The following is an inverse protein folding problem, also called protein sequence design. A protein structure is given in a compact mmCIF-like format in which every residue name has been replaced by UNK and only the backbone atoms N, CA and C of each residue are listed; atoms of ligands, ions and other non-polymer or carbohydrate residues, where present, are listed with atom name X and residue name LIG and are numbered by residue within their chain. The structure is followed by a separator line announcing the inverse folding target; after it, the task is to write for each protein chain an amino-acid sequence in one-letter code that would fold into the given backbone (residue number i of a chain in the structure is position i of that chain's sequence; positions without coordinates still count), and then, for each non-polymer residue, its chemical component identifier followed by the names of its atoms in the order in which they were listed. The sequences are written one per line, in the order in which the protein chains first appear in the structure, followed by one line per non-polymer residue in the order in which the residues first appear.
data_IF_541558417603
#
_entry.id   IF_541558417603
#
_cell.length_a   1.000
_cell.length_b   1.000
_cell.length_c   1.000
_cell.angle_alpha   90.00
_cell.angle_beta   90.00
_cell.angle_gamma   90.00
#
_symmetry.space_group_name_H-M   'P 1'
#
loop_
_entity.id
_entity.type
_entity.pdbx_description
1 polymer ?
#
# COMPACT_ATOMS: atom_id res chain seq x y z
N UNK A 1 39.16 -44.79 -36.04
CA UNK A 1 37.77 -44.92 -34.62
C UNK A 1 37.78 -44.07 -33.71
N UNK A 2 37.56 -42.49 -34.08
CA UNK A 2 37.78 -41.96 -32.47
C UNK A 2 36.66 -41.96 -31.51
N UNK A 3 36.81 -42.58 -30.67
CA UNK A 3 35.33 -43.02 -29.50
C UNK A 3 34.84 -41.43 -28.35
N UNK A 4 34.29 -40.51 -29.02
CA UNK A 4 34.11 -39.05 -28.93
C UNK A 4 33.19 -39.21 -26.90
N UNK A 5 34.28 -38.74 -26.01
CA UNK A 5 33.80 -38.92 -24.72
C UNK A 5 32.76 -38.06 -24.30
N UNK A 6 31.89 -37.83 -23.64
CA UNK A 6 30.39 -37.39 -23.94
C UNK A 6 30.22 -37.22 -22.59
N UNK A 7 30.90 -37.55 -21.39
CA UNK A 7 30.65 -37.87 -20.29
C UNK A 7 30.98 -36.56 -19.33
N UNK A 8 31.34 -35.47 -19.70
CA UNK A 8 31.58 -34.59 -18.55
C UNK A 8 30.72 -33.14 -18.78
N UNK A 9 29.66 -33.31 -19.87
CA UNK A 9 28.29 -32.27 -19.29
C UNK A 9 26.98 -32.68 -18.39
N UNK A 10 26.43 -33.50 -18.57
CA UNK A 10 25.71 -34.40 -17.74
C UNK A 10 25.33 -33.69 -16.59
N UNK A 11 26.08 -33.64 -15.25
CA UNK A 11 26.37 -32.59 -14.25
C UNK A 11 25.94 -31.52 -14.37
N UNK A 12 26.14 -30.99 -15.12
CA UNK A 12 26.25 -29.38 -15.08
C UNK A 12 24.84 -29.16 -15.69
N UNK A 13 23.77 -30.21 -16.81
CA UNK A 13 22.71 -30.06 -16.91
C UNK A 13 21.36 -30.18 -16.32
N UNK A 14 22.22 -31.49 -14.75
CA UNK A 14 20.98 -31.83 -14.21
C UNK A 14 20.87 -31.08 -12.86
N UNK A 15 21.83 -29.77 -12.70
CA UNK A 15 22.55 -28.61 -11.71
C UNK A 15 21.63 -27.60 -12.25
N UNK A 16 21.42 -27.05 -13.46
CA UNK A 16 20.54 -26.35 -13.85
C UNK A 16 19.22 -26.51 -14.03
N UNK A 17 18.61 -27.91 -14.44
CA UNK A 17 17.31 -28.43 -13.95
C UNK A 17 16.82 -28.37 -12.78
N UNK A 18 18.06 -28.35 -11.77
CA UNK A 18 17.17 -28.52 -10.54
C UNK A 18 16.94 -27.18 -9.74
N UNK A 19 17.87 -26.12 -10.43
CA UNK A 19 17.60 -24.62 -10.38
C UNK A 19 16.08 -23.84 -10.60
N UNK A 20 15.58 -24.71 -11.75
CA UNK A 20 15.01 -24.00 -12.66
C UNK A 20 13.66 -24.01 -11.78
N UNK A 21 13.74 -25.40 -11.18
CA UNK A 21 12.73 -25.86 -10.38
C UNK A 21 12.16 -25.16 -8.85
N UNK A 22 13.46 -24.41 -8.61
CA UNK A 22 12.99 -23.66 -7.72
C UNK A 22 12.34 -22.21 -7.64
N UNK A 23 12.01 -21.72 -8.50
CA UNK A 23 11.14 -20.17 -8.82
C UNK A 23 9.77 -20.66 -8.31
N UNK A 24 9.69 -20.82 -7.03
CA UNK A 24 8.46 -19.89 -6.42
C UNK A 24 7.74 -18.23 -6.74
N UNK A 25 7.06 -18.69 -8.49
CA UNK A 25 6.82 -17.29 -8.84
C UNK A 25 5.70 -16.52 -7.35
N UNK A 26 6.39 -15.61 -6.65
CA UNK A 26 5.54 -14.77 -6.01
C UNK A 26 4.30 -14.46 -6.89
N UNK A 27 2.84 -15.05 -6.46
CA UNK A 27 1.79 -14.84 -6.59
C UNK A 27 1.20 -13.53 -6.50
N UNK A 28 1.25 -12.57 -7.26
CA UNK A 28 0.84 -11.23 -6.61
C UNK A 28 -1.26 -11.31 -6.39
N UNK A 29 -1.47 -12.41 -6.92
CA UNK A 29 -3.42 -12.18 -6.64
C UNK A 29 -3.32 -14.22 -6.84
N UNK A 30 -4.51 -14.21 -6.27
CA UNK A 30 -4.91 -15.45 -5.83
C UNK A 30 -6.62 -15.80 -6.99
N UNK A 31 -6.31 -16.76 -7.95
CA UNK A 31 -7.07 -16.75 -8.79
C UNK A 31 -8.15 -18.03 -8.27
N UNK A 32 -9.44 -17.26 -8.17
CA UNK A 32 -10.54 -18.30 -7.53
C UNK A 32 -11.49 -18.82 -8.45
N UNK A 33 -12.61 -19.53 -8.87
CA UNK A 33 -13.86 -20.03 -9.55
C UNK A 33 -14.97 -19.82 -8.92
N UNK A 34 -15.80 -18.79 -9.06
CA UNK A 34 -17.15 -19.04 -8.77
C UNK A 34 -18.48 -19.30 -10.11
N UNK A 35 -18.69 -20.22 -10.25
CA UNK A 35 -19.42 -20.86 -11.37
C UNK A 35 -18.60 -20.59 -12.50
N UNK A 36 -18.94 -19.59 -13.54
CA UNK A 36 -18.33 -19.72 -14.38
C UNK A 36 -17.34 -18.46 -14.97
N UNK A 37 -16.98 -17.86 -13.93
CA UNK A 37 -16.37 -16.89 -13.33
C UNK A 37 -14.91 -16.92 -12.64
N UNK A 38 -14.22 -16.67 -13.41
CA UNK A 38 -12.84 -16.49 -12.43
C UNK A 38 -12.42 -14.96 -12.10
N UNK A 39 -12.28 -15.30 -10.71
CA UNK A 39 -11.84 -14.02 -9.86
C UNK A 39 -10.39 -13.91 -9.63
N UNK A 40 -9.48 -13.12 -9.85
CA UNK A 40 -8.37 -12.91 -9.62
C UNK A 40 -8.28 -11.83 -8.08
N UNK A 41 -7.54 -12.28 -7.31
CA UNK A 41 -8.10 -11.34 -6.14
C UNK A 41 -6.22 -11.04 -5.23
N UNK A 42 -5.92 -9.65 -4.91
CA UNK A 42 -4.73 -9.27 -4.42
C UNK A 42 -4.59 -7.91 -4.16
N UNK A 43 -3.50 -7.65 -3.99
CA UNK A 43 -3.33 -5.84 -3.55
C UNK A 43 -3.05 -5.67 -4.96
N UNK A 44 -3.45 -4.39 -5.55
CA UNK A 44 -3.45 -3.49 -6.52
C UNK A 44 -1.79 -3.02 -6.52
N UNK A 45 -1.42 -2.88 -5.70
CA UNK A 45 0.35 -2.75 -5.64
C UNK A 45 1.19 -3.45 -4.60
N UNK A 46 2.08 -4.47 -5.16
CA UNK A 46 3.12 -5.07 -4.57
C UNK A 46 4.68 -4.80 -4.24
N UNK A 47 4.96 -4.75 -3.21
CA UNK A 47 4.78 -5.46 -1.99
C UNK A 47 3.79 -4.03 -1.42
N UNK A 48 2.94 -4.36 -0.47
CA UNK A 48 2.27 -3.86 0.06
C UNK A 48 2.84 -3.14 1.31
N UNK A 49 3.22 -1.55 1.26
CA UNK A 49 3.37 -1.12 2.52
C UNK A 49 2.58 -0.53 3.92
N UNK A 50 3.06 -0.40 4.97
CA UNK A 50 2.48 0.28 5.78
C UNK A 50 2.47 2.06 5.44
N UNK A 51 1.07 2.56 5.98
CA UNK A 51 1.21 3.80 5.70
C UNK A 51 0.84 4.28 4.25
N UNK A 52 1.23 3.28 3.01
CA UNK A 52 0.92 3.33 1.54
C UNK A 52 -0.28 3.29 1.30
N UNK A 53 -1.08 4.27 0.44
CA UNK A 53 -1.92 4.11 -0.22
C UNK A 53 -2.18 2.97 -1.50
N UNK A 54 -3.01 1.73 -0.68
CA UNK A 54 -3.44 0.77 -1.88
C UNK A 54 -4.72 0.33 -2.34
N UNK A 55 -4.94 -0.51 -2.60
CA UNK A 55 -6.36 -0.92 -2.66
C UNK A 55 -6.29 -3.03 -2.71
N UNK A 56 -7.70 -3.13 -2.47
CA UNK A 56 -7.82 -4.25 -2.69
C UNK A 56 -8.38 -4.45 -3.96
N UNK A 57 -7.38 -5.12 -5.01
CA UNK A 57 -7.75 -5.73 -6.22
C UNK A 57 -8.98 -6.98 -7.26
N UNK A 58 -9.71 -6.81 -7.43
CA UNK A 58 -9.96 -8.16 -7.83
C UNK A 58 -10.33 -7.69 -10.11
N UNK A 59 -10.05 -8.59 -10.20
CA UNK A 59 -9.77 -8.75 -11.87
C UNK A 59 -10.53 -10.12 -12.22
N UNK A 60 -11.90 -9.62 -12.85
CA UNK A 60 -12.75 -10.66 -13.13
C UNK A 60 -13.39 -11.00 -14.88
N UNK A 61 -12.97 -12.14 -14.65
CA UNK A 61 -13.02 -12.78 -16.39
C UNK A 61 -14.30 -13.89 -16.49
N UNK A 62 -15.03 -14.17 -17.48
CA UNK A 62 -15.68 -15.26 -17.97
C UNK A 62 -15.21 -16.38 -18.16
N UNK A 63 -15.74 -17.60 -17.97
CA UNK A 63 -15.23 -18.61 -18.68
C UNK A 63 -14.79 -18.45 -20.05
N UNK A 64 -14.43 -17.86 -21.10
CA UNK A 64 -13.88 -17.79 -22.19
C UNK A 64 -12.43 -17.08 -21.84
N UNK A 65 -12.32 -16.38 -20.84
CA UNK A 65 -11.89 -15.35 -20.56
C UNK A 65 -11.38 -13.89 -20.86
N UNK A 66 -12.68 -13.43 -21.17
CA UNK A 66 -13.09 -12.49 -21.68
C UNK A 66 -13.23 -11.49 -20.24
N UNK A 67 -13.23 -10.41 -20.17
CA UNK A 67 -12.81 -9.74 -18.88
C UNK A 67 -14.49 -8.87 -18.77
N UNK A 68 -14.66 -9.11 -17.77
CA UNK A 68 -16.50 -8.73 -16.76
C UNK A 68 -16.04 -7.48 -16.79
N UNK A 69 -16.78 -6.06 -17.49
CA UNK A 69 -16.66 -4.72 -17.45
C UNK A 69 -17.87 -3.88 -16.94
N UNK A 70 -18.84 -4.66 -16.89
CA UNK A 70 -19.92 -3.79 -16.58
C UNK A 70 -20.75 -4.29 -15.01
N UNK A 71 -19.58 -4.50 -14.05
CA UNK A 71 -20.71 -4.90 -12.66
C UNK A 71 -20.56 -3.13 -11.99
N UNK A 72 -21.51 -2.96 -11.48
CA UNK A 72 -21.56 -2.04 -10.45
C UNK A 72 -21.05 -1.79 -9.43
N UNK A 73 -20.46 -1.13 -8.72
CA UNK A 73 -19.99 -0.65 -7.53
C UNK A 73 -20.78 -1.45 -5.93
N UNK A 74 -21.74 -1.63 -6.05
CA UNK A 74 -22.49 -2.37 -5.20
C UNK A 74 -22.43 -4.09 -5.72
N UNK A 75 -22.53 -4.57 -6.32
CA UNK A 75 -22.40 -5.87 -7.07
C UNK A 75 -21.16 -6.62 -6.14
N UNK A 76 -20.35 -6.15 -5.92
CA UNK A 76 -19.10 -7.04 -5.61
C UNK A 76 -18.89 -5.71 -4.12
N UNK A 77 -18.51 -6.85 -2.59
CA UNK A 77 -18.12 -5.78 -1.35
C UNK A 77 -16.79 -6.73 -0.91
N UNK A 78 -16.00 -6.10 -0.36
CA UNK A 78 -14.94 -6.87 0.19
C UNK A 78 -14.75 -6.37 2.11
N UNK A 79 -14.40 -7.18 2.31
CA UNK A 79 -14.34 -7.34 3.98
C UNK A 79 -12.61 -7.32 4.13
N UNK A 80 -11.85 -6.36 4.85
CA UNK A 80 -10.33 -7.00 4.89
C UNK A 80 -10.48 -6.88 6.46
N UNK A 81 -9.44 -8.35 6.85
CA UNK A 81 -9.27 -8.40 8.33
C UNK A 81 -8.01 -8.53 8.34
N UNK A 82 -7.42 -8.07 9.67
CA UNK A 82 -6.01 -8.23 10.26
C UNK A 82 -5.95 -8.34 11.58
N UNK A 83 -5.29 -9.16 12.25
CA UNK A 83 -5.13 -9.30 13.65
C UNK A 83 -5.95 -8.69 14.43
N UNK A 84 -7.36 -9.85 13.91
CA UNK A 84 -8.40 -9.68 14.87
C UNK A 84 -9.40 -8.49 14.98
N UNK A 85 -8.81 -7.56 13.73
CA UNK A 85 -9.68 -6.22 13.44
C UNK A 85 -10.41 -6.85 11.86
N UNK A 86 -11.79 -6.12 11.53
CA UNK A 86 -12.26 -6.11 10.44
C UNK A 86 -12.66 -4.77 9.99
N UNK A 87 -12.96 -4.32 8.56
CA UNK A 87 -12.88 -3.40 8.08
C UNK A 87 -14.65 -3.07 8.23
N UNK A 88 -15.25 -1.80 8.00
CA UNK A 88 -17.10 -2.08 7.41
C UNK A 88 -16.68 -2.67 5.75
N UNK A 89 -17.42 -3.28 5.20
CA UNK A 89 -17.33 -3.56 3.91
C UNK A 89 -17.57 -2.35 2.58
N UNK A 90 -16.85 -3.12 1.75
CA UNK A 90 -15.95 -1.59 0.64
C UNK A 90 -16.34 -2.10 -0.06
N UNK A 91 -16.66 -0.89 -1.12
CA UNK A 91 -17.32 -1.03 -2.24
C UNK A 91 -16.37 -1.42 -3.68
N UNK A 92 -16.37 -1.50 -4.53
CA UNK A 92 -15.26 -1.66 -5.82
C UNK A 92 -15.56 -1.17 -6.35
N UNK A 93 -14.57 0.20 -7.09
CA UNK A 93 -15.00 0.87 -8.10
C UNK A 93 -14.41 0.52 -9.11
N UNK A 94 -15.31 0.66 -10.67
CA UNK A 94 -14.05 0.01 -12.13
C UNK A 94 -12.59 0.57 -11.85
N UNK A 95 -11.56 0.22 -12.24
CA UNK A 95 -10.13 0.34 -12.49
C UNK A 95 -10.49 0.86 -14.38
N UNK A 96 -11.20 0.46 -14.59
CA UNK A 96 -11.17 0.62 -16.53
C UNK A 96 -12.20 1.74 -16.64
N UNK A 97 -11.75 2.49 -17.86
CA UNK A 97 -12.62 3.61 -17.80
C UNK A 97 -13.23 3.01 -19.59
N UNK A 98 -14.42 2.32 -19.67
CA UNK A 98 -14.71 1.97 -20.93
C UNK A 98 -14.63 3.16 -22.34
N UNK A 99 -14.64 4.53 -21.84
CA UNK A 99 -14.83 5.40 -22.53
C UNK A 99 -13.64 5.92 -23.34
N UNK A 100 -12.17 5.86 -22.39
CA UNK A 100 -11.13 6.57 -22.97
C UNK A 100 -10.59 5.06 -23.22
N UNK A 101 -10.59 4.06 -22.72
CA UNK A 101 -9.86 2.63 -22.90
C UNK A 101 -8.93 2.54 -21.71
N UNK A 102 -8.93 3.70 -20.65
CA UNK A 102 -7.70 3.98 -20.01
C UNK A 102 -8.20 2.91 -18.66
N UNK A 103 -6.87 1.82 -17.91
CA UNK A 103 -7.06 0.92 -16.95
C UNK A 103 -6.89 -0.38 -17.65
N UNK A 104 -7.06 -1.52 -16.53
CA UNK A 104 -7.37 -2.59 -16.94
C UNK A 104 -8.97 -3.33 -17.20
N UNK A 105 -9.76 -4.15 -18.44
CA UNK A 105 -10.70 -4.15 -18.55
C UNK A 105 -10.82 -5.52 -17.61
N UNK A 106 -12.47 -5.16 -16.69
CA UNK A 106 -12.58 -6.47 -15.36
C UNK A 106 -11.57 -6.18 -14.37
N UNK A 107 -11.00 -4.97 -13.77
CA UNK A 107 -10.59 -4.97 -12.69
C UNK A 107 -11.15 -3.75 -11.76
N UNK A 108 -11.18 -3.82 -10.55
CA UNK A 108 -12.20 -3.22 -9.47
C UNK A 108 -11.47 -3.09 -8.14
N UNK A 109 -11.67 -2.21 -7.81
CA UNK A 109 -10.82 -1.82 -7.03
C UNK A 109 -11.52 -0.90 -5.61
N UNK A 110 -10.93 -1.88 -4.51
CA UNK A 110 -11.45 -1.10 -3.24
C UNK A 110 -10.27 -0.56 -2.45
N UNK A 111 -10.27 1.11 -2.53
CA UNK A 111 -8.83 1.32 -2.10
C UNK A 111 -8.98 1.66 -0.26
N UNK A 112 -7.68 1.42 -0.03
CA UNK A 112 -7.60 1.56 1.75
C UNK A 112 -6.02 1.52 1.84
N UNK A 113 -6.12 1.95 2.99
CA UNK A 113 -4.13 2.52 3.81
C UNK A 113 -3.94 1.25 4.43
N UNK A 114 -3.30 0.41 4.14
CA UNK A 114 -2.70 -0.82 5.37
C UNK A 114 -2.09 0.24 6.87
N UNK A 115 -2.77 -0.49 8.22
CA UNK A 115 -2.04 0.52 8.95
C UNK A 115 -1.11 -0.17 9.76
N UNK A 116 -1.03 -1.71 9.81
CA UNK A 116 -0.90 -2.95 10.56
C UNK A 116 0.10 -3.62 9.58
N UNK A 117 1.53 -4.07 10.03
CA UNK A 117 2.38 -5.27 9.04
C UNK A 117 1.58 -6.28 9.27
N UNK A 118 1.88 -7.55 8.42
CA UNK A 118 1.45 -8.93 8.75
C UNK A 118 0.65 -9.55 8.01
N UNK A 119 -0.21 -10.49 7.66
CA UNK A 119 -1.03 -11.00 6.77
C UNK A 119 -2.27 -10.75 7.48
N UNK A 120 -2.76 -10.80 6.06
CA UNK A 120 -4.15 -9.62 6.05
C UNK A 120 -5.51 -10.53 5.07
N UNK A 121 -6.84 -10.89 5.55
CA UNK A 121 -7.64 -11.81 4.67
C UNK A 121 -8.88 -10.64 4.40
N UNK A 122 -8.99 -10.81 2.45
CA UNK A 122 -9.99 -10.32 1.96
C UNK A 122 -11.09 -11.58 2.04
N UNK A 123 -12.53 -11.04 2.12
CA UNK A 123 -13.46 -11.66 2.15
C UNK A 123 -14.36 -10.87 1.24
N UNK A 124 -14.01 -11.33 -0.25
CA UNK A 124 -15.29 -10.77 -1.26
C UNK A 124 -16.40 -11.94 -1.26
N UNK A 125 -17.44 -10.37 -1.13
CA UNK A 125 -18.61 -11.01 -1.46
C UNK A 125 -19.27 -10.24 -2.62
N UNK A 126 -20.82 -10.67 -3.06
CA UNK A 126 -21.63 -10.77 -4.13
C UNK A 126 -22.26 -11.32 -5.29
N UNK A 127 -22.66 -10.57 -6.16
CA UNK A 127 -22.89 -10.83 -7.49
C UNK A 127 -22.47 -10.52 -8.89
N UNK A 128 -22.35 -11.87 -9.12
CA UNK A 128 -21.60 -11.67 -11.16
C UNK A 128 -22.89 -12.24 -11.43
N UNK A 129 -23.52 -10.82 -13.04
CA UNK A 129 -24.40 -11.76 -13.58
C UNK A 129 -25.72 -12.97 -12.83
N UNK A 130 -25.78 -12.37 -11.35
CA UNK A 130 -26.85 -13.46 -10.93
C UNK A 130 -25.90 -14.46 -10.46
N UNK A 131 -24.67 -14.92 -10.50
CA UNK A 131 -23.68 -15.79 -9.61
C UNK A 131 -23.25 -15.29 -8.28
N UNK A 132 -23.84 -16.36 -7.59
CA UNK A 132 -23.37 -15.36 -6.05
C UNK A 132 -21.49 -15.64 -5.89
N UNK A 133 -20.93 -14.63 -5.21
CA UNK A 133 -19.79 -14.70 -5.29
C UNK A 133 -19.51 -14.90 -3.42
N UNK A 134 -18.60 -15.71 -2.93
CA UNK A 134 -18.06 -15.78 -1.38
C UNK A 134 -16.74 -16.39 -1.56
N UNK A 135 -15.55 -15.47 -1.44
CA UNK A 135 -14.22 -15.88 -1.50
C UNK A 135 -13.41 -15.00 -0.41
N UNK A 136 -12.89 -16.29 0.36
CA UNK A 136 -11.96 -15.45 1.10
C UNK A 136 -10.63 -16.11 1.34
N UNK A 137 -9.73 -14.96 1.02
CA UNK A 137 -8.18 -15.65 0.32
C UNK A 137 -7.22 -14.73 2.00
N UNK A 138 -6.11 -15.37 2.29
CA UNK A 138 -5.21 -14.86 3.27
C UNK A 138 -3.79 -14.35 2.38
N UNK A 139 -3.69 -13.51 2.58
CA UNK A 139 -1.95 -13.17 2.33
C UNK A 139 -0.76 -14.26 2.82
N UNK A 140 -0.22 -14.56 2.22
CA UNK A 140 0.97 -15.76 2.72
C UNK A 140 1.94 -15.98 1.15
N UNK A 141 2.74 -16.77 1.62
CA UNK A 141 4.04 -17.51 0.13
C UNK A 141 3.59 -17.63 -1.08
N UNK A 142 2.18 -17.62 -1.04
CA UNK A 142 1.20 -18.26 -2.33
C UNK A 142 0.06 -18.16 -2.45
N UNK A 143 -0.49 -16.94 -2.05
CA UNK A 143 -1.21 -16.10 -2.40
C UNK A 143 -0.68 -14.68 -3.05
N UNK A 144 -1.07 -13.26 -2.01
CA UNK A 144 -0.73 -12.24 -2.64
C UNK A 144 0.19 -11.80 -1.07
N UNK A 145 0.77 -11.01 -1.16
CA UNK A 145 1.73 -10.81 -0.45
C UNK A 145 1.33 -10.07 0.94
N UNK A 146 2.11 -10.29 2.24
CA UNK A 146 1.87 -9.91 3.44
C UNK A 146 1.99 -8.35 3.17
N UNK A 147 1.43 -7.40 4.44
CA UNK A 147 2.04 -6.17 4.31
C UNK A 147 3.03 -5.89 5.01
N UNK A 148 4.07 -5.26 4.62
CA UNK A 148 5.30 -5.20 4.91
C UNK A 148 5.81 -3.59 5.30
N UNK A 149 6.49 -3.56 6.30
CA UNK A 149 7.23 -1.73 7.39
C UNK A 149 7.65 -1.26 6.11
N UNK A 150 7.71 0.04 6.32
CA UNK A 150 8.39 0.91 5.15
C UNK A 150 10.15 0.89 5.50
N UNK A 151 10.64 0.31 6.40
CA UNK A 151 11.83 0.69 7.50
C UNK A 151 13.41 0.72 6.29
N UNK A 152 12.85 -0.84 5.22
CA UNK A 152 14.33 -0.88 4.65
C UNK A 152 14.03 -0.59 3.33
N UNK A 153 12.91 0.66 2.93
CA UNK A 153 13.05 1.20 1.67
C UNK A 153 12.58 2.57 1.74
N UNK A 154 13.03 2.69 3.04
CA UNK A 154 13.25 4.51 3.43
C UNK A 154 14.41 5.02 3.48
N UNK A 155 14.34 5.92 2.27
CA UNK A 155 15.77 6.68 1.99
C UNK A 155 15.20 8.28 2.05
N UNK A 156 16.11 9.41 2.23
CA UNK A 156 17.29 9.09 2.68
C UNK A 156 17.50 8.47 4.35
N UNK A 157 16.63 8.96 5.13
CA UNK A 157 16.37 8.84 6.45
C UNK A 157 15.58 8.26 6.57
N UNK A 158 15.38 7.08 8.22
CA UNK A 158 14.32 6.27 8.47
C UNK A 158 13.62 6.72 9.48
N UNK A 159 12.11 6.87 8.74
CA UNK A 159 11.00 7.48 9.93
C UNK A 159 10.34 6.47 11.11
N UNK A 160 10.80 7.42 12.74
CA UNK A 160 10.51 6.54 13.42
C UNK A 160 8.72 5.94 13.55
N UNK A 161 9.15 4.63 13.72
CA UNK A 161 7.81 3.73 13.41
C UNK A 161 6.67 3.98 14.64
N UNK A 162 5.02 4.28 14.57
CA UNK A 162 4.12 4.76 15.07
C UNK A 162 4.27 3.64 16.82
N UNK A 163 4.88 2.57 16.59
CA UNK A 163 4.63 1.88 17.59
C UNK A 163 6.42 2.66 18.72
N UNK A 164 7.28 3.44 18.13
CA UNK A 164 8.78 3.96 18.50
C UNK A 164 7.65 5.46 19.06
N UNK A 165 6.81 5.91 18.48
CA UNK A 165 6.47 7.27 18.88
C UNK A 165 5.77 7.06 19.86
N UNK A 166 4.58 6.23 20.45
CA UNK A 166 4.20 5.68 21.04
C UNK A 166 4.46 5.32 22.50
N UNK A 167 6.12 4.40 22.58
CA UNK A 167 6.88 4.22 23.20
C UNK A 167 7.64 5.11 23.97
N UNK A 168 8.03 6.35 23.00
CA UNK A 168 7.94 7.43 23.24
C UNK A 168 7.44 8.58 24.37
N UNK A 169 6.17 8.41 23.66
CA UNK A 169 5.40 8.99 24.67
C UNK A 169 4.56 8.27 25.99
N UNK A 170 4.58 7.14 26.17
CA UNK A 170 4.39 6.65 27.55
C UNK A 170 5.67 6.50 28.46
N UNK A 171 6.82 6.88 27.79
CA UNK A 171 8.14 7.29 28.69
C UNK A 171 8.08 8.84 29.19
N UNK A 172 7.81 9.42 28.04
CA UNK A 172 7.57 10.93 28.68
C UNK A 172 6.69 11.44 29.73
N UNK A 173 5.06 9.93 29.92
CA UNK A 173 4.05 10.08 30.50
C UNK A 173 4.57 9.61 31.82
N UNK A 174 5.27 8.36 32.21
CA UNK A 174 6.15 8.31 33.13
C UNK A 174 6.92 9.00 34.14
N UNK A 175 7.98 9.69 32.98
CA UNK A 175 8.22 11.01 33.75
C UNK A 175 7.67 11.88 34.24
N UNK A 176 6.86 12.52 33.36
CA UNK A 176 5.78 13.56 34.18
C UNK A 176 5.23 13.36 35.09
N UNK A 177 4.48 12.05 35.25
CA UNK A 177 3.93 11.27 36.55
C UNK A 177 4.41 11.36 37.55
N UNK A 178 6.09 10.82 37.31
CA UNK A 178 7.05 10.61 38.50
C UNK A 178 7.60 12.14 38.82
N UNK A 179 7.32 13.53 38.14
CA UNK A 179 8.17 14.76 38.29
C UNK A 179 6.25 15.10 39.79
N UNK A 180 5.70 14.62 39.04
CA UNK A 180 4.27 15.11 40.56
C UNK A 180 4.32 14.53 41.59
N UNK A 181 5.15 13.12 41.67
CA UNK A 181 5.03 12.48 43.44
C UNK A 181 6.40 12.43 43.85
N UNK A 182 7.43 13.68 43.29
CA UNK A 182 8.74 13.64 44.19
C UNK A 182 8.81 15.25 44.65
N UNK A 183 8.06 15.92 44.92
CA UNK A 183 7.62 17.19 45.28
C UNK A 183 6.91 18.17 44.67
N UNK A 184 5.96 18.75 45.29
CA UNK A 184 5.06 19.95 44.16
C UNK A 184 6.11 20.93 43.34
N UNK A 185 5.98 21.11 42.13
CA UNK A 185 6.56 21.73 41.61
C UNK A 185 7.23 23.51 41.87
N UNK A 186 8.09 22.77 42.58
CA UNK A 186 9.02 24.81 42.42
C UNK A 186 8.43 25.49 41.65
N UNK A 187 7.82 26.85 41.68
CA UNK A 187 8.18 27.84 41.22
C UNK A 187 9.23 27.93 39.71
N UNK A 188 10.23 27.93 39.81
CA UNK A 188 11.35 27.91 38.73
C UNK A 188 11.21 26.40 37.87
N UNK A 189 10.18 25.52 38.47
CA UNK A 189 10.02 23.75 37.31
C UNK A 189 8.84 24.15 36.76
N UNK A 190 8.28 25.11 37.22
CA UNK A 190 6.90 25.37 36.71
C UNK A 190 7.05 26.72 35.14
N UNK A 191 7.87 27.48 36.15
CA UNK A 191 8.42 28.49 34.80
C UNK A 191 9.31 27.60 33.99
N UNK A 192 10.24 26.87 34.20
CA UNK A 192 11.05 25.93 33.29
C UNK A 192 10.19 25.47 32.22
N UNK A 193 9.33 24.78 32.54
CA UNK A 193 8.10 23.73 31.97
C UNK A 193 7.32 24.72 30.88
N UNK A 194 6.76 26.12 31.10
CA UNK A 194 6.26 27.09 30.59
C UNK A 194 7.01 27.88 29.57
N UNK A 195 8.34 28.07 29.94
CA UNK A 195 9.30 28.17 28.69
C UNK A 195 9.35 27.34 27.74
N UNK A 196 9.67 26.32 28.22
CA UNK A 196 9.84 25.18 27.53
C UNK A 196 9.09 24.83 26.32
N UNK A 197 7.46 24.84 27.08
CA UNK A 197 6.41 24.86 26.03
C UNK A 197 6.07 25.98 25.06
N UNK A 198 6.54 27.12 25.70
CA UNK A 198 7.19 28.63 25.01
C UNK A 198 7.62 28.26 23.39
N UNK A 199 9.23 27.22 23.61
CA UNK A 199 10.30 27.43 22.63
C UNK A 199 9.45 26.41 21.55
N UNK A 200 9.06 25.21 22.35
CA UNK A 200 7.91 24.48 21.51
C UNK A 200 6.73 24.99 20.73
N UNK A 201 6.59 25.99 21.31
CA UNK A 201 5.33 26.49 20.11
C UNK A 201 5.79 27.26 19.33
N UNK A 202 6.87 27.96 19.55
CA UNK A 202 7.75 28.78 18.99
C UNK A 202 8.70 28.73 17.46
N UNK A 203 8.84 27.15 17.71
CA UNK A 203 9.47 25.95 16.88
C UNK A 203 8.32 25.53 16.07
N UNK A 204 7.09 25.03 16.50
CA UNK A 204 6.10 24.82 15.38
C UNK A 204 5.65 25.82 14.73
N UNK A 205 5.68 26.84 15.16
CA UNK A 205 4.84 28.16 14.27
C UNK A 205 6.09 28.56 13.74
N UNK A 206 7.28 28.18 13.40
CA UNK A 206 7.98 28.41 12.65
C UNK A 206 8.03 27.35 11.50
N UNK A 207 8.07 26.40 11.92
CA UNK A 207 8.25 25.50 11.15
C UNK A 207 6.73 25.57 9.98
N UNK A 208 5.61 26.18 10.47
CA UNK A 208 4.40 25.78 9.57
C UNK A 208 4.75 27.36 8.72
N UNK A 209 5.10 28.17 8.84
CA UNK A 209 5.41 29.56 8.56
C UNK A 209 6.50 28.78 7.61
N UNK A 210 7.41 28.26 7.66
CA UNK A 210 8.81 27.60 6.36
C UNK A 210 7.71 27.06 5.59
N UNK A 211 6.85 26.03 6.14
CA UNK A 211 5.68 25.04 5.17
C UNK A 211 5.48 25.54 4.53
N UNK A 212 4.30 26.81 4.73
CA UNK A 212 3.45 27.31 4.03
C UNK A 212 4.36 28.61 3.05
N UNK A 213 5.51 29.01 3.24
CA UNK A 213 6.48 29.70 2.19
C UNK A 213 6.63 28.54 1.16
N UNK A 214 7.29 27.45 1.21
CA UNK A 214 7.62 26.82 0.47
C UNK A 214 6.84 26.27 -0.44
N UNK A 215 5.58 25.81 0.63
CA UNK A 215 4.33 25.75 -0.41
C UNK A 215 3.99 26.43 -1.30
N UNK A 216 4.10 27.61 -0.85
CA UNK A 216 3.61 28.59 -1.66
C UNK A 216 4.29 28.89 -2.82
N UNK A 217 5.46 28.45 -2.42
CA UNK A 217 6.49 28.96 -3.88
C UNK A 217 6.56 27.99 -4.81
N UNK A 218 6.13 26.34 -3.92
CA UNK A 218 5.80 25.46 -5.31
C UNK A 218 4.87 25.68 -5.89
N UNK A 219 3.37 26.00 -5.34
CA UNK A 219 2.29 26.23 -6.21
C UNK A 219 2.26 27.61 -7.37
N UNK A 220 3.28 28.35 -6.93
CA UNK A 220 3.75 29.31 -7.97
C UNK A 220 4.31 29.15 -9.16
N UNK A 221 5.94 28.62 -8.84
CA UNK A 221 6.04 27.54 -10.13
C UNK A 221 5.36 26.32 -10.57
N UNK A 222 4.64 25.66 -9.92
CA UNK A 222 3.65 24.78 -10.57
C UNK A 222 3.16 26.27 -11.49
N UNK A 223 2.10 26.71 -11.20
CA UNK A 223 1.32 28.10 -12.17
C UNK A 223 2.07 28.15 -13.24
N UNK A 224 3.44 29.00 -12.85
CA UNK A 224 4.30 29.37 -13.75
C UNK A 224 4.17 28.79 -14.98
N UNK A 225 4.74 27.07 -14.56
CA UNK A 225 5.01 26.54 -15.49
C UNK A 225 3.88 25.89 -16.12
N UNK A 226 2.70 25.55 -15.74
CA UNK A 226 1.04 25.69 -16.71
C UNK A 226 1.14 26.74 -17.87
N UNK A 227 0.91 27.93 -16.91
CA UNK A 227 1.11 29.32 -18.07
C UNK A 227 1.77 29.29 -19.11
N UNK A 228 3.22 28.57 -18.70
CA UNK A 228 4.11 28.54 -20.05
C UNK A 228 3.72 27.77 -20.65
N UNK A 229 3.42 26.40 -20.79
CA UNK A 229 3.31 24.73 -21.24
C UNK A 229 2.03 25.50 -22.34
N UNK A 230 1.23 26.54 -22.15
CA UNK A 230 0.09 26.76 -22.97
C UNK A 230 0.35 28.26 -24.13
N UNK A 231 1.36 28.66 -24.18
CA UNK A 231 1.92 28.99 -25.03
C UNK A 231 2.36 28.33 -26.51
N UNK A 232 1.37 28.88 -27.58
CA UNK A 232 1.66 28.32 -28.84
C UNK A 232 2.73 28.24 -30.00
N UNK A 233 3.46 27.23 -30.07
CA UNK A 233 4.61 27.66 -30.56
C UNK A 233 4.41 28.19 -32.03
N UNK A 234 5.02 29.67 -32.49
CA UNK A 234 4.91 30.46 -33.64
C UNK A 234 5.36 29.11 -34.28
N UNK A 235 4.57 28.70 -35.72
CA UNK A 235 4.79 28.28 -36.83
C UNK A 235 5.64 29.11 -37.52
N UNK A 236 6.85 27.66 -37.90
CA UNK A 236 7.77 28.71 -39.16
C UNK A 236 6.69 28.27 -40.45
N UNK A 237 7.36 29.39 -41.10
CA UNK A 237 6.94 29.62 -42.41
C UNK A 237 7.83 28.92 -43.50
#
# INVERSE_FOLDING_TARGET
MTIFRIHRFAPLLAVASLLALSANGAAAHVIEHAGSYAVALGWQHEPAYVGAQNAVQVIVTDGAGKAVTDLGAEDLTVVISTAGQQSAALTLDSGFDADTGFGTPGEYDAQVIPTSPGAYTFHLKGTIHGTSIDVTETSSDTTFNSVTGTTDVEFPVKLPTLAEVATRLDRIDTRVAGLGTTSGPTQASVDAANVAAADARASADRALVIGAAVGGVGILIGLFALVRSRRPVPGSA
#
